data_IF_310763305134
#
_entry.id   IF_310763305134
#
_cell.length_a   1.000
_cell.length_b   1.000
_cell.length_c   1.000
_cell.angle_alpha   90.00
_cell.angle_beta   90.00
_cell.angle_gamma   90.00
#
_symmetry.space_group_name_H-M   'P 1'
#
loop_
_entity.id
_entity.type
_entity.pdbx_description
1 polymer ?
#
# COMPACT_ATOMS: atom_id res chain seq x y z
N UNK A 1 0.17 0.09 -77.96
CA UNK A 1 0.47 1.17 -76.26
C UNK A 1 -0.39 1.35 -75.54
N UNK A 2 0.05 0.10 -74.31
CA UNK A 2 -0.50 0.34 -73.07
C UNK A 2 -0.28 0.32 -71.76
N UNK A 3 -0.13 1.52 -71.37
CA UNK A 3 0.88 1.46 -69.76
C UNK A 3 -0.30 1.42 -68.70
N UNK A 4 0.41 0.10 -68.31
CA UNK A 4 -0.20 -0.75 -67.14
C UNK A 4 0.45 0.06 -65.64
N UNK A 5 -0.49 0.48 -65.26
CA UNK A 5 -0.19 1.56 -64.01
C UNK A 5 -0.45 0.32 -62.65
N UNK A 6 0.83 0.18 -62.30
CA UNK A 6 0.97 -0.57 -60.81
C UNK A 6 0.70 -0.22 -59.36
N UNK A 7 -0.60 -0.26 -59.15
CA UNK A 7 -0.53 0.29 -57.73
C UNK A 7 0.11 0.00 -56.71
N UNK A 8 0.80 0.38 -56.00
CA UNK A 8 1.80 -0.08 -54.51
C UNK A 8 0.45 0.05 -53.52
N UNK A 9 -0.23 -0.94 -52.79
CA UNK A 9 -1.24 -0.86 -51.59
C UNK A 9 -0.22 -0.88 -50.56
N UNK A 10 0.32 0.04 -49.87
CA UNK A 10 1.14 -0.17 -48.81
C UNK A 10 -0.03 0.08 -47.09
N UNK A 11 0.13 -2.09 -47.05
CA UNK A 11 -0.50 -2.15 -45.80
C UNK A 11 0.36 -1.33 -44.91
N UNK A 12 -0.46 -0.33 -43.91
CA UNK A 12 0.37 -0.07 -43.13
C UNK A 12 -0.33 -0.39 -41.68
N UNK A 13 -0.03 -1.70 -41.42
CA UNK A 13 -0.11 -1.66 -39.86
C UNK A 13 0.38 -0.99 -38.79
N UNK A 14 -1.19 -0.59 -38.70
CA UNK A 14 -0.89 0.53 -37.21
C UNK A 14 -1.16 -0.42 -35.58
N UNK A 15 0.50 -0.83 -35.23
CA UNK A 15 0.34 -1.08 -34.19
C UNK A 15 -0.33 -0.38 -32.93
N UNK A 16 -1.36 -0.48 -32.86
CA UNK A 16 -1.86 0.13 -31.24
C UNK A 16 -1.25 -0.58 -30.14
N UNK A 17 -0.56 0.53 -29.40
CA UNK A 17 0.10 -0.07 -28.44
C UNK A 17 -0.52 0.63 -27.57
N UNK A 18 -1.60 -0.26 -26.53
CA UNK A 18 -1.98 0.09 -25.73
C UNK A 18 -1.53 0.42 -24.38
N UNK A 19 -0.97 1.68 -24.28
CA UNK A 19 -0.56 2.43 -23.27
C UNK A 19 -1.94 2.78 -21.86
N UNK A 20 -1.47 1.27 -21.36
CA UNK A 20 -2.51 1.87 -19.76
C UNK A 20 -2.04 2.85 -19.16
N UNK A 21 -2.54 4.40 -19.80
CA UNK A 21 -2.22 5.39 -18.90
C UNK A 21 -2.84 5.58 -17.42
N UNK A 22 -2.02 5.46 -16.42
CA UNK A 22 -2.51 5.92 -15.16
C UNK A 22 -3.42 7.21 -14.89
N UNK A 23 -4.66 6.88 -14.46
CA UNK A 23 -5.55 8.06 -14.79
C UNK A 23 -4.86 8.84 -13.27
N UNK A 24 -4.59 10.31 -14.09
CA UNK A 24 -4.22 11.11 -12.93
C UNK A 24 -5.71 11.86 -13.24
N UNK A 25 -6.19 11.99 -11.52
CA UNK A 25 -7.38 13.39 -11.18
C UNK A 25 -6.46 14.50 -12.12
N UNK A 26 -7.91 15.86 -12.26
CA UNK A 26 -7.24 17.00 -12.76
C UNK A 26 -6.60 17.88 -11.39
N UNK A 27 -6.51 17.58 -10.72
CA UNK A 27 -5.71 17.84 -9.78
C UNK A 27 -4.01 17.84 -9.24
N UNK A 28 -3.58 16.41 -10.23
CA UNK A 28 -2.49 15.89 -9.86
C UNK A 28 -2.25 14.60 -8.98
N UNK A 29 -3.50 14.65 -8.22
CA UNK A 29 -3.66 13.36 -7.54
C UNK A 29 -3.75 12.02 -8.37
N UNK A 30 -3.11 10.97 -7.83
CA UNK A 30 -2.85 9.43 -8.46
C UNK A 30 -4.48 8.88 -7.86
N UNK A 31 -5.36 8.06 -8.92
CA UNK A 31 -5.72 7.16 -8.69
C UNK A 31 -5.53 5.35 -8.35
N UNK A 32 -6.06 5.11 -7.68
CA UNK A 32 -5.83 3.85 -6.83
C UNK A 32 -7.14 2.96 -6.78
N UNK A 33 -6.70 1.65 -7.17
CA UNK A 33 -7.83 0.64 -7.21
C UNK A 33 -8.11 -0.07 -5.43
N UNK A 34 -9.34 -0.88 -5.34
CA UNK A 34 -9.75 -0.56 -4.43
C UNK A 34 -8.72 -1.83 -3.41
N UNK A 35 -7.97 -2.94 -4.24
CA UNK A 35 -6.72 -3.48 -4.31
C UNK A 35 -5.84 -3.04 -4.94
N UNK A 36 -4.63 -2.87 -4.44
CA UNK A 36 -3.10 -2.64 -5.02
C UNK A 36 -2.02 -3.25 -4.54
N UNK A 37 -0.63 -3.51 -5.69
CA UNK A 37 0.20 -4.22 -5.15
C UNK A 37 0.83 -3.10 -4.27
N UNK A 38 1.96 -3.18 -3.39
CA UNK A 38 2.59 -2.89 -2.39
C UNK A 38 3.71 -3.42 -2.09
N UNK A 39 4.65 -2.85 -1.45
CA UNK A 39 6.11 -3.85 -1.56
C UNK A 39 6.35 -2.77 -0.29
N UNK A 40 6.57 -3.88 0.98
CA UNK A 40 6.87 -3.58 2.40
C UNK A 40 8.57 -3.39 2.75
N UNK A 41 8.49 -1.94 3.09
CA UNK A 41 9.69 -1.23 2.70
C UNK A 41 10.79 -1.47 4.27
N UNK A 42 12.12 -1.24 4.64
CA UNK A 42 12.85 -1.90 3.55
C UNK A 42 12.65 -3.15 3.32
N UNK A 43 12.27 -4.37 3.85
CA UNK A 43 12.10 -5.60 3.43
C UNK A 43 12.43 -6.22 2.05
N UNK A 44 11.62 -5.43 1.23
CA UNK A 44 11.02 -5.71 -0.19
C UNK A 44 10.39 -6.05 -0.42
N UNK A 45 9.19 -7.05 0.33
CA UNK A 45 8.50 -8.06 0.18
C UNK A 45 7.37 -7.52 -0.82
N UNK A 46 6.66 -8.24 -1.88
CA UNK A 46 5.82 -7.47 -2.70
C UNK A 46 4.22 -8.10 -1.96
N UNK A 47 3.53 -7.52 -1.91
CA UNK A 47 1.70 -7.61 -1.08
C UNK A 47 0.70 -7.27 -1.60
N UNK A 48 -0.24 -8.30 -1.10
CA UNK A 48 -1.41 -7.17 -1.78
C UNK A 48 -2.04 -6.14 -0.58
N UNK A 49 -2.61 -5.02 -0.92
CA UNK A 49 -3.15 -4.18 0.06
C UNK A 49 -4.63 -3.44 -0.47
N UNK A 50 -5.74 -4.14 0.58
CA UNK A 50 -6.94 -3.53 0.32
C UNK A 50 -6.49 -1.81 1.04
N UNK A 51 -7.38 -1.51 0.05
CA UNK A 51 -7.39 0.28 -0.07
C UNK A 51 -9.49 0.07 0.60
N UNK A 52 -9.10 0.58 2.28
CA UNK A 52 -10.72 0.31 2.97
C UNK A 52 -10.98 1.67 3.33
N UNK A 53 -12.20 2.76 2.73
CA UNK A 53 -12.64 3.55 3.20
C UNK A 53 -13.27 3.89 4.52
N UNK A 54 -13.64 2.29 4.82
CA UNK A 54 -14.43 2.30 6.00
C UNK A 54 -13.37 2.15 7.10
N UNK A 55 -12.18 1.79 7.21
CA UNK A 55 -11.64 1.95 7.86
C UNK A 55 -10.51 2.76 8.43
N UNK A 56 -10.89 3.67 9.80
CA UNK A 56 -9.75 4.90 9.90
C UNK A 56 -8.50 4.49 9.61
N UNK A 57 -7.52 3.48 10.28
CA UNK A 57 -6.03 3.47 10.60
C UNK A 57 -5.68 1.67 9.49
N UNK A 58 -4.84 2.12 9.19
CA UNK A 58 -4.01 0.97 8.15
C UNK A 58 -3.82 -0.15 9.56
N UNK A 59 -3.95 -1.44 8.84
CA UNK A 59 -3.55 -2.52 9.41
C UNK A 59 -2.09 -3.60 9.03
N UNK A 60 -1.74 -4.19 9.09
CA UNK A 60 -0.45 -5.41 9.17
C UNK A 60 -0.83 -6.30 9.91
N UNK A 61 -0.41 -7.02 8.65
CA UNK A 61 -0.93 -8.68 9.35
C UNK A 61 0.65 -8.80 10.33
N UNK A 62 0.46 -9.49 11.38
CA UNK A 62 1.56 -9.44 12.73
C UNK A 62 1.01 -10.61 13.51
N UNK A 63 1.50 -11.21 13.72
CA UNK A 63 2.13 -12.52 15.10
C UNK A 63 2.69 -11.91 16.20
N UNK A 64 2.70 -12.51 17.05
CA UNK A 64 3.70 -12.29 18.38
C UNK A 64 3.91 -10.83 18.59
N UNK A 65 2.94 -10.32 18.76
CA UNK A 65 3.20 -9.01 18.91
C UNK A 65 3.38 -8.64 20.47
N UNK A 66 4.49 -7.99 20.73
CA UNK A 66 4.63 -7.57 22.03
C UNK A 66 5.05 -6.49 22.29
N UNK A 67 5.01 -5.51 23.18
CA UNK A 67 5.68 -4.74 23.91
C UNK A 67 6.11 -4.41 24.83
N UNK A 68 7.17 -3.98 25.04
CA UNK A 68 8.94 -3.79 25.82
C UNK A 68 8.89 -2.58 25.90
N UNK A 69 9.97 -2.37 26.61
CA UNK A 69 10.70 -1.18 27.14
C UNK A 69 11.75 -1.02 27.05
N UNK A 70 12.73 0.03 25.94
CA UNK A 70 14.04 0.05 25.77
C UNK A 70 14.79 1.41 26.08
N UNK A 71 15.41 1.57 27.08
CA UNK A 71 15.89 3.25 27.60
C UNK A 71 14.66 4.02 27.92
N UNK A 72 13.59 3.73 28.84
CA UNK A 72 12.51 4.53 28.81
C UNK A 72 11.62 4.43 27.65
N UNK A 73 11.45 4.06 26.53
CA UNK A 73 10.65 3.81 25.83
C UNK A 73 10.15 2.70 25.35
N UNK A 74 8.95 2.96 25.12
CA UNK A 74 8.06 1.47 24.77
C UNK A 74 7.79 1.19 23.00
N UNK A 75 8.45 0.34 23.35
CA UNK A 75 8.65 -0.63 21.67
C UNK A 75 8.20 -1.33 21.10
N UNK A 76 7.66 -2.09 19.84
CA UNK A 76 6.47 -3.14 20.00
C UNK A 76 7.81 -3.84 19.16
N UNK A 77 7.59 -5.41 19.41
CA UNK A 77 8.44 -6.81 18.71
C UNK A 77 7.54 -7.20 17.98
N UNK A 78 7.55 -7.50 16.58
CA UNK A 78 6.28 -8.55 15.97
C UNK A 78 6.98 -9.03 14.82
N UNK A 79 6.40 -10.16 14.38
CA UNK A 79 6.94 -11.01 13.04
C UNK A 79 5.89 -10.68 12.21
N UNK A 80 6.07 -10.27 10.76
CA UNK A 80 5.35 -10.60 10.01
C UNK A 80 5.54 -11.86 8.52
N UNK A 81 4.80 -12.91 8.70
CA UNK A 81 4.49 -13.91 8.02
C UNK A 81 3.76 -14.22 6.68
N UNK A 82 4.12 -13.82 5.66
CA UNK A 82 3.29 -13.31 4.20
C UNK A 82 4.27 -14.60 3.14
N UNK A 83 3.37 -14.32 2.01
CA UNK A 83 3.40 -15.19 0.58
C UNK A 83 4.23 -13.68 -0.44
N UNK A 84 5.43 -13.61 -0.43
CA UNK A 84 5.82 -12.42 -1.41
C UNK A 84 5.13 -12.81 -2.57
N UNK A 85 4.48 -12.12 -3.09
CA UNK A 85 3.57 -11.96 -4.87
C UNK A 85 5.01 -11.76 -5.77
N UNK A 86 6.44 -11.82 -5.47
CA UNK A 86 7.49 -11.73 -6.57
C UNK A 86 7.81 -12.69 -6.71
N UNK A 87 7.82 -13.87 -6.12
CA UNK A 87 8.22 -14.91 -5.40
C UNK A 87 7.40 -15.69 -6.05
N UNK A 88 6.35 -16.17 -5.00
CA UNK A 88 5.50 -16.88 -4.39
C UNK A 88 5.86 -17.90 -3.34
N UNK A 89 6.83 -17.52 -2.69
CA UNK A 89 7.06 -18.18 -1.11
C UNK A 89 7.08 -17.40 -0.05
N UNK A 90 6.95 -18.69 1.10
CA UNK A 90 6.19 -17.62 2.38
C UNK A 90 7.77 -17.46 2.79
N UNK A 91 7.55 -16.38 3.46
CA UNK A 91 8.87 -15.01 4.36
C UNK A 91 8.28 -14.94 5.13
N UNK A 92 9.40 -14.46 6.19
CA UNK A 92 8.97 -14.12 8.01
C UNK A 92 9.55 -13.71 7.92
N UNK A 93 9.60 -12.28 8.86
CA UNK A 93 10.74 -11.29 9.13
C UNK A 93 10.12 -10.84 10.62
N UNK A 94 11.06 -10.95 11.48
CA UNK A 94 10.61 -10.44 12.88
C UNK A 94 10.98 -8.84 12.95
N UNK A 95 10.13 -7.47 13.24
CA UNK A 95 10.75 -6.11 13.17
C UNK A 95 11.08 -6.04 14.75
N UNK A 96 11.57 -4.90 15.27
CA UNK A 96 11.47 -4.19 16.69
C UNK A 96 11.33 -2.62 16.06
N UNK A 97 9.94 -1.83 16.66
CA UNK A 97 9.86 -0.68 16.22
C UNK A 97 9.16 -0.12 17.48
N UNK A 98 9.88 1.23 17.38
CA UNK A 98 9.18 2.12 18.76
C UNK A 98 7.40 2.21 18.65
N UNK A 99 6.74 2.52 19.63
CA UNK A 99 5.56 2.44 19.37
C UNK A 99 5.43 3.77 19.48
N UNK A 100 4.30 3.90 18.24
CA UNK A 100 4.13 5.18 17.96
C UNK A 100 2.73 5.83 18.83
N UNK A 101 1.77 4.96 18.66
CA UNK A 101 0.73 5.38 20.03
C UNK A 101 -0.28 4.10 20.15
N UNK A 102 -1.23 3.98 21.07
CA UNK A 102 -2.36 3.07 20.83
C UNK A 102 -3.49 3.60 20.59
N UNK A 103 -4.03 2.26 19.81
CA UNK A 103 -5.60 2.51 19.26
C UNK A 103 -6.67 1.93 19.94
N UNK A 104 -7.60 2.41 20.07
CA UNK A 104 -8.91 1.01 20.60
C UNK A 104 -9.87 1.06 19.56
N UNK A 105 -9.60 -0.31 18.66
CA UNK A 105 -10.90 -0.87 17.42
C UNK A 105 -11.37 -0.82 18.49
N UNK A 106 -13.07 -0.46 17.77
CA UNK A 106 -14.27 -1.20 18.39
C UNK A 106 -14.93 -1.27 17.02
N UNK A 107 -15.36 -3.05 17.07
CA UNK A 107 -15.95 -3.72 15.79
C UNK A 107 -16.95 -5.01 16.69
N UNK A 108 -17.31 -5.65 15.78
CA UNK A 108 -18.15 -7.04 16.27
C UNK A 108 -17.70 -8.16 16.95
N UNK A 109 -16.73 -8.26 16.83
CA UNK A 109 -15.71 -8.78 17.98
C UNK A 109 -15.69 -8.15 19.32
N UNK A 110 -16.02 -6.93 19.80
CA UNK A 110 -15.87 -6.11 21.13
C UNK A 110 -14.67 -5.17 20.98
N UNK A 111 -14.13 -4.60 22.09
CA UNK A 111 -12.90 -3.89 21.60
C UNK A 111 -11.52 -4.37 22.10
N UNK A 112 -10.73 -3.61 21.05
CA UNK A 112 -9.09 -4.00 21.12
C UNK A 112 -8.41 -3.16 21.41
N UNK A 113 -7.24 -3.63 22.02
CA UNK A 113 -6.28 -2.04 22.38
C UNK A 113 -4.59 -2.67 21.52
N UNK A 114 -4.50 -1.92 20.83
CA UNK A 114 -3.52 -2.07 19.65
C UNK A 114 -2.71 -1.29 19.35
N UNK A 115 -0.95 -1.94 19.56
CA UNK A 115 0.00 -1.01 18.99
C UNK A 115 -0.04 -0.38 18.05
N UNK A 116 0.31 0.89 17.65
CA UNK A 116 0.56 1.18 16.40
C UNK A 116 2.56 1.12 16.33
N UNK A 117 2.83 1.24 15.11
CA UNK A 117 4.22 1.73 14.89
C UNK A 117 4.03 1.91 13.12
N UNK A 118 5.25 3.15 13.17
CA UNK A 118 5.34 3.40 11.69
C UNK A 118 6.25 2.23 10.59
N UNK A 119 5.52 2.31 9.70
CA UNK A 119 6.03 1.49 8.34
C UNK A 119 5.79 2.35 7.43
N UNK A 120 7.11 1.71 6.40
CA UNK A 120 7.48 2.64 5.07
C UNK A 120 6.48 0.91 3.76
N UNK A 121 5.90 1.92 2.76
CA UNK A 121 5.13 0.84 2.43
C UNK A 121 5.89 1.52 0.69
N UNK A 122 5.91 1.01 -0.37
CA UNK A 122 6.27 1.82 -2.06
C UNK A 122 4.91 1.24 -2.29
N UNK A 123 4.40 2.58 -2.98
CA UNK A 123 2.87 2.63 -3.83
C UNK A 123 3.11 3.53 -4.78
N UNK A 124 3.06 2.95 -6.37
CA UNK A 124 3.46 3.42 -7.59
C UNK A 124 5.33 3.47 -7.60
N UNK A 125 5.62 4.85 -8.06
CA UNK A 125 7.00 5.45 -7.42
C UNK A 125 7.41 6.13 -6.19
N UNK A 126 6.63 6.08 -5.09
CA UNK A 126 6.77 6.93 -4.29
C UNK A 126 6.65 5.64 -3.08
N UNK A 127 7.51 6.54 -1.77
CA UNK A 127 7.51 5.25 -0.21
C UNK A 127 6.98 6.44 0.37
N UNK A 128 5.81 5.76 1.28
CA UNK A 128 4.79 6.49 2.22
C UNK A 128 5.32 5.96 3.36
N UNK A 129 5.64 6.80 4.40
CA UNK A 129 5.75 6.12 5.87
C UNK A 129 4.73 6.55 6.62
N UNK A 130 3.56 5.74 7.33
CA UNK A 130 2.21 5.42 7.20
C UNK A 130 2.30 4.77 8.80
N UNK A 131 0.43 4.71 9.82
CA UNK A 131 0.87 4.21 10.92
C UNK A 131 -0.21 3.01 10.61
N UNK A 132 0.43 2.17 11.26
CA UNK A 132 0.35 0.64 11.14
C UNK A 132 -0.64 0.35 12.32
N UNK A 133 -1.66 -0.47 12.55
CA UNK A 133 -1.64 -1.37 14.15
C UNK A 133 -1.69 -2.84 13.44
N UNK A 134 -1.53 -3.47 14.91
CA UNK A 134 -0.70 -4.57 14.24
C UNK A 134 -1.90 -5.79 14.86
N UNK A 135 -2.21 -6.79 13.54
CA UNK A 135 -2.78 -7.75 14.36
C UNK A 135 -2.72 -8.88 13.84
N UNK A 136 -3.16 -10.23 13.99
CA UNK A 136 -3.57 -11.04 13.37
C UNK A 136 -4.38 -11.41 11.74
N UNK A 137 -3.85 -11.50 10.92
CA UNK A 137 -4.44 -11.01 9.63
C UNK A 137 -4.78 -12.60 8.67
N UNK A 138 -4.07 -13.35 9.80
CA UNK A 138 -3.92 -14.92 8.66
C UNK A 138 -4.62 -15.66 7.98
N UNK A 139 -6.43 -15.49 8.91
CA UNK A 139 -7.72 -15.48 8.43
C UNK A 139 -8.19 -14.45 7.24
N UNK A 140 -7.51 -13.85 7.04
CA UNK A 140 -7.84 -12.51 5.84
C UNK A 140 -7.25 -12.71 4.58
N UNK A 141 -7.89 -12.38 3.78
CA UNK A 141 -7.80 -12.60 2.50
C UNK A 141 -6.18 -11.41 1.54
N UNK A 142 -5.99 -10.43 2.52
CA UNK A 142 -5.25 -9.23 2.54
C UNK A 142 -4.19 -9.03 3.59
N UNK A 143 -2.96 -9.32 3.39
CA UNK A 143 -2.22 -9.26 4.66
C UNK A 143 -1.78 -7.36 5.28
N UNK A 144 -2.07 -6.77 4.08
CA UNK A 144 -2.15 -5.19 4.60
C UNK A 144 -3.87 -4.54 4.20
N UNK A 145 -4.14 -3.90 4.94
CA UNK A 145 -5.19 -2.88 4.94
C UNK A 145 -4.89 -1.25 5.06
N UNK A 146 -5.28 -0.64 4.12
CA UNK A 146 -5.09 0.68 3.87
C UNK A 146 -6.04 1.60 4.04
N UNK A 147 -6.36 2.44 5.70
CA UNK A 147 -6.99 2.85 5.80
C UNK A 147 -7.61 4.58 5.46
N UNK A 148 -8.44 5.12 5.75
CA UNK A 148 -8.69 6.51 5.18
C UNK A 148 -7.24 7.56 5.74
N UNK A 149 -7.09 7.53 6.99
CA UNK A 149 -5.45 8.27 7.19
C UNK A 149 -4.55 8.21 5.84
N UNK A 150 -4.42 6.96 5.29
CA UNK A 150 -3.80 6.68 4.57
C UNK A 150 -3.85 7.06 2.91
N UNK A 151 -5.05 6.52 3.06
CA UNK A 151 -5.98 6.82 1.51
C UNK A 151 -6.04 8.78 1.30
N UNK A 152 -5.58 9.04 2.38
CA UNK A 152 -6.16 10.84 2.52
C UNK A 152 -4.73 11.22 1.73
N UNK A 153 -3.65 10.67 2.26
CA UNK A 153 -2.13 11.09 1.72
C UNK A 153 -2.17 10.22 -0.14
N UNK A 154 -2.51 9.16 -0.27
CA UNK A 154 -2.28 8.70 -1.75
C UNK A 154 -2.95 9.18 -2.27
N UNK A 155 -4.59 9.45 -2.52
CA UNK A 155 -4.80 9.75 -3.43
C UNK A 155 -6.89 9.57 -3.38
N UNK A 156 -7.30 9.31 -4.53
CA UNK A 156 -8.44 8.89 -4.71
C UNK A 156 -8.73 7.12 -4.98
N UNK A 157 -9.88 6.86 -4.47
CA UNK A 157 -9.93 5.29 -4.80
C UNK A 157 -11.20 5.19 -5.69
N UNK A 158 -10.76 4.61 -6.42
CA UNK A 158 -11.57 4.00 -7.67
C UNK A 158 -12.16 2.45 -6.99
N UNK A 159 -13.37 2.53 -6.65
CA UNK A 159 -14.03 1.30 -5.79
C UNK A 159 -14.43 -0.07 -7.44
N UNK A 160 -14.20 0.35 -9.04
CA UNK A 160 -14.64 -0.50 -9.74
C UNK A 160 -12.99 -0.75 -10.44
N UNK A 161 -11.70 -0.45 -9.94
CA UNK A 161 -10.54 -1.03 -10.50
C UNK A 161 -9.44 -1.53 -9.47
N UNK A 162 -8.71 -2.19 -9.35
CA UNK A 162 -7.78 -3.17 -8.92
C UNK A 162 -6.32 -2.99 -9.85
N UNK A 163 -5.27 -2.96 -8.58
CA UNK A 163 -3.98 -3.17 -9.41
C UNK A 163 -3.47 -2.11 -10.51
N UNK A 164 -4.00 -0.82 -10.08
CA UNK A 164 -3.86 0.31 -11.33
C UNK A 164 -2.34 0.98 -11.24
N UNK A 165 -1.30 0.72 -9.83
CA UNK A 165 -0.01 0.65 -9.93
C UNK A 165 0.51 -0.13 -9.24
N UNK A 166 1.76 -0.47 -9.91
CA UNK A 166 2.83 -1.37 -9.54
C UNK A 166 3.84 -0.70 -8.52
N UNK A 167 4.59 -1.25 -7.42
CA UNK A 167 5.46 -0.71 -6.74
C UNK A 167 6.28 -0.78 -7.48
N UNK A 168 7.27 0.37 -8.42
CA UNK A 168 8.72 0.76 -8.71
C UNK A 168 9.52 1.40 -7.83
N UNK A 169 9.58 1.46 -6.56
CA UNK A 169 10.19 1.82 -5.62
C UNK A 169 11.72 1.71 -6.02
N UNK A 170 12.33 3.00 -6.06
CA UNK A 170 14.31 2.50 -5.90
C UNK A 170 15.01 3.10 -4.81
N UNK A 171 16.21 3.31 -4.35
CA UNK A 171 16.95 4.33 -3.34
C UNK A 171 16.42 5.71 -3.28
N UNK A 172 16.14 6.61 -4.59
CA UNK A 172 15.94 7.72 -4.93
C UNK A 172 14.45 8.02 -4.82
N UNK A 173 13.73 6.92 -4.74
CA UNK A 173 11.64 7.32 -4.66
C UNK A 173 11.64 8.42 -3.90
N UNK A 174 11.22 9.50 -4.06
CA UNK A 174 10.58 9.55 -3.04
C UNK A 174 10.17 9.36 -1.74
N UNK A 175 10.25 10.25 -0.63
CA UNK A 175 10.03 9.54 0.63
C UNK A 175 8.53 10.42 1.15
N UNK A 176 7.66 9.97 1.67
CA UNK A 176 6.69 10.76 2.32
C UNK A 176 6.42 10.53 3.71
N UNK A 177 6.75 11.16 5.08
CA UNK A 177 6.98 10.96 6.28
C UNK A 177 5.91 10.93 6.93
N UNK A 178 4.82 10.20 8.10
CA UNK A 178 3.75 10.85 8.47
C UNK A 178 3.42 11.74 8.58
N UNK A 179 4.79 12.42 9.72
CA UNK A 179 4.92 13.96 10.61
C UNK A 179 4.92 14.54 9.58
N UNK A 180 4.97 14.30 8.21
CA UNK A 180 5.15 15.78 7.32
C UNK A 180 3.66 15.56 6.52
N UNK A 181 2.48 14.82 7.01
CA UNK A 181 1.08 14.78 6.49
C UNK A 181 -0.13 15.58 7.39
N UNK A 182 -0.84 16.38 7.21
CA UNK A 182 -1.46 16.86 8.25
C UNK A 182 -1.97 15.56 8.68
N UNK A 183 -2.63 15.64 10.07
CA UNK A 183 -3.13 15.34 11.18
C UNK A 183 -4.74 15.31 10.76
N UNK A 184 -5.48 13.96 10.57
CA UNK A 184 -6.81 14.27 10.15
C UNK A 184 -7.55 14.52 11.65
N UNK A 185 -7.83 16.08 11.70
CA UNK A 185 -8.40 16.60 13.09
C UNK A 185 -9.83 16.50 13.16
N UNK A 186 -10.30 15.42 12.52
CA UNK A 186 -11.49 15.12 13.20
C UNK A 186 -11.73 13.12 13.68
N UNK A 187 -10.36 13.35 14.18
CA UNK A 187 -9.97 11.61 14.67
C UNK A 187 -9.38 11.85 15.77
N UNK A 188 -10.45 11.98 17.16
CA UNK A 188 -9.75 11.72 18.61
C UNK A 188 -10.69 10.26 18.83
N UNK A 189 -9.12 9.76 19.65
CA UNK A 189 -9.31 8.38 20.47
C UNK A 189 -10.64 8.25 21.03
#
# INVERSE_FOLDING_TARGET
MQKTLVALISLLLLCSTSQAMARKSAEGKNVYGWVENTTLMPWGVKLKAKLDSGALTSSLHATDVKVFERNGEKWVRFTVDVEDLATGEKVSQTFEKPRYRKVLIRGAGGEDRRPVVLMQLCMGDTVYEEQFTLNDRSDMIYPVLLGRRTLSHLGYLDVTETFLHDPTCTATSPLKLDKDQEDDKDIDD
#
